data_IF_199481774508
#
_entry.id   IF_199481774508
#
_cell.length_a   1.000
_cell.length_b   1.000
_cell.length_c   1.000
_cell.angle_alpha   90.00
_cell.angle_beta   90.00
_cell.angle_gamma   90.00
#
_symmetry.space_group_name_H-M   'P 1'
#
loop_
_entity.id
_entity.type
_entity.pdbx_description
1 polymer ?
#
# COMPACT_ATOMS: atom_id res chain seq x y z
N UNK A 1 -1.49 27.92 -89.24
CA UNK A 1 -1.02 28.85 -87.82
C UNK A 1 -1.50 28.34 -86.58
N UNK A 2 -0.27 28.06 -86.12
CA UNK A 2 -0.29 27.38 -84.66
C UNK A 2 -0.16 28.60 -83.73
N UNK A 3 -1.25 28.49 -82.91
CA UNK A 3 -1.35 29.58 -81.73
C UNK A 3 -0.29 28.74 -80.27
N UNK A 4 -0.01 28.64 -80.36
CA UNK A 4 0.74 28.34 -79.02
C UNK A 4 0.41 29.30 -77.74
N UNK A 5 -0.26 29.17 -76.90
CA UNK A 5 -0.62 29.62 -75.82
C UNK A 5 0.20 29.58 -74.95
N UNK A 6 0.98 30.66 -74.74
CA UNK A 6 1.85 30.78 -73.64
C UNK A 6 1.39 30.87 -72.45
N UNK A 7 1.84 29.81 -71.82
CA UNK A 7 1.36 29.84 -70.18
C UNK A 7 2.39 30.35 -69.39
N UNK A 8 1.92 31.22 -68.87
CA UNK A 8 2.65 32.42 -68.00
C UNK A 8 3.41 31.71 -66.67
N UNK A 9 4.58 31.90 -66.94
CA UNK A 9 6.02 31.19 -65.94
C UNK A 9 5.61 31.41 -64.67
N UNK A 10 5.05 32.38 -64.35
CA UNK A 10 5.04 33.08 -63.26
C UNK A 10 3.60 32.56 -62.61
N UNK A 11 2.64 32.10 -63.21
CA UNK A 11 1.24 31.25 -62.59
C UNK A 11 1.81 30.26 -62.32
N UNK A 12 2.15 29.24 -63.00
CA UNK A 12 3.14 27.80 -62.59
C UNK A 12 3.27 28.07 -61.60
N UNK A 13 4.48 29.05 -61.25
CA UNK A 13 5.51 29.36 -60.10
C UNK A 13 5.08 29.54 -58.94
N UNK A 14 3.63 30.19 -59.22
CA UNK A 14 2.98 30.74 -57.84
C UNK A 14 2.52 29.27 -57.32
N UNK A 15 1.79 28.63 -58.14
CA UNK A 15 0.86 27.32 -57.94
C UNK A 15 1.96 26.46 -57.13
N UNK A 16 2.70 25.84 -57.66
CA UNK A 16 3.71 25.68 -57.13
C UNK A 16 4.04 25.84 -55.73
N UNK A 17 4.67 26.82 -55.22
CA UNK A 17 4.83 27.86 -53.79
C UNK A 17 3.44 27.32 -53.07
N UNK A 18 2.71 27.97 -53.53
CA UNK A 18 1.24 27.16 -52.44
C UNK A 18 0.96 26.09 -52.20
N UNK A 19 1.36 24.93 -53.30
CA UNK A 19 1.48 22.99 -53.07
C UNK A 19 2.35 23.42 -51.99
N UNK A 20 3.76 23.65 -51.99
CA UNK A 20 4.87 23.19 -50.46
C UNK A 20 4.56 24.01 -49.59
N UNK A 21 4.18 25.23 -49.67
CA UNK A 21 3.73 26.14 -48.37
C UNK A 21 2.48 24.78 -47.47
N UNK A 22 1.27 24.76 -48.79
CA UNK A 22 0.46 24.21 -47.95
C UNK A 22 0.79 22.48 -47.45
N UNK A 23 1.88 21.96 -47.77
CA UNK A 23 2.01 20.51 -47.62
C UNK A 23 3.40 20.46 -46.89
N UNK A 24 4.07 21.38 -46.34
CA UNK A 24 4.59 21.56 -45.29
C UNK A 24 4.19 22.42 -43.95
N UNK A 25 3.09 23.23 -44.27
CA UNK A 25 2.03 23.60 -43.12
C UNK A 25 1.35 22.29 -42.20
N UNK A 26 0.96 21.22 -43.31
CA UNK A 26 0.13 20.10 -42.66
C UNK A 26 1.09 19.19 -42.19
N UNK A 27 2.39 19.15 -42.57
CA UNK A 27 3.19 18.45 -41.99
C UNK A 27 3.66 18.54 -40.78
N UNK A 28 3.84 19.77 -40.22
CA UNK A 28 4.41 20.23 -38.88
C UNK A 28 2.98 20.65 -37.91
N UNK A 29 1.94 20.16 -38.49
CA UNK A 29 0.64 20.31 -37.71
C UNK A 29 0.23 19.20 -37.24
N UNK A 30 0.78 18.07 -37.95
CA UNK A 30 0.61 16.58 -37.55
C UNK A 30 1.68 16.27 -36.96
N UNK A 31 2.61 17.01 -37.39
CA UNK A 31 3.83 16.47 -35.93
C UNK A 31 3.99 16.80 -34.47
N UNK A 32 3.06 18.36 -34.67
CA UNK A 32 2.52 18.88 -33.66
C UNK A 32 1.67 18.59 -32.91
N UNK A 33 1.01 17.78 -33.39
CA UNK A 33 -0.39 17.19 -32.72
C UNK A 33 -0.10 15.84 -32.32
N UNK A 34 0.94 15.15 -32.76
CA UNK A 34 1.48 13.86 -32.51
C UNK A 34 2.19 14.14 -30.84
N UNK A 35 3.17 14.94 -31.36
CA UNK A 35 4.47 15.20 -30.30
C UNK A 35 3.19 15.87 -28.92
N UNK A 36 2.17 16.28 -29.15
CA UNK A 36 1.32 16.85 -27.98
C UNK A 36 1.02 15.86 -27.56
N UNK A 37 -0.32 14.77 -27.89
CA UNK A 37 -0.22 13.54 -27.62
C UNK A 37 0.36 12.38 -26.85
N UNK A 38 1.70 12.80 -27.68
CA UNK A 38 2.21 11.68 -26.82
C UNK A 38 3.11 12.41 -25.65
N UNK A 39 3.34 13.71 -25.38
CA UNK A 39 3.56 14.15 -24.17
C UNK A 39 2.26 14.42 -23.33
N UNK A 40 1.31 14.58 -23.81
CA UNK A 40 0.31 14.21 -22.52
C UNK A 40 -0.03 12.82 -21.90
N UNK A 41 -0.03 11.90 -22.77
CA UNK A 41 0.19 10.26 -22.40
C UNK A 41 1.23 10.39 -21.32
N UNK A 42 2.05 10.67 -21.77
CA UNK A 42 3.62 10.61 -20.97
C UNK A 42 3.05 11.10 -19.17
N UNK A 43 2.70 12.47 -19.44
CA UNK A 43 2.47 13.20 -18.24
C UNK A 43 1.44 12.36 -17.21
N UNK A 44 0.20 12.19 -18.17
CA UNK A 44 -0.72 11.16 -17.30
C UNK A 44 0.01 10.03 -16.51
N UNK A 45 0.59 9.06 -17.51
CA UNK A 45 1.37 7.85 -17.08
C UNK A 45 2.06 8.26 -15.93
N UNK A 46 3.04 9.16 -15.98
CA UNK A 46 3.94 9.60 -14.47
C UNK A 46 3.53 10.12 -13.29
N UNK A 47 2.16 10.63 -13.82
CA UNK A 47 1.23 10.72 -12.44
C UNK A 47 0.60 9.91 -12.24
N UNK A 48 0.02 8.99 -12.82
CA UNK A 48 -0.73 7.40 -12.46
C UNK A 48 0.09 6.69 -12.01
N UNK A 49 1.47 7.16 -12.18
CA UNK A 49 3.28 5.97 -12.00
C UNK A 49 3.30 6.38 -10.38
N UNK A 50 3.12 7.75 -10.40
CA UNK A 50 3.46 8.25 -8.57
C UNK A 50 2.15 7.92 -7.94
N UNK A 51 0.87 8.02 -8.19
CA UNK A 51 -0.17 8.11 -7.19
C UNK A 51 -0.18 6.52 -6.96
N UNK A 52 -0.35 5.74 -7.95
CA UNK A 52 -0.42 4.33 -7.79
C UNK A 52 0.88 3.45 -7.44
N UNK A 53 2.52 4.14 -7.18
CA UNK A 53 3.65 3.58 -7.35
C UNK A 53 3.75 2.82 -6.22
N UNK A 54 2.95 2.58 -4.95
CA UNK A 54 2.53 1.65 -3.88
C UNK A 54 1.91 0.04 -4.17
N UNK A 55 0.66 0.71 -4.85
CA UNK A 55 -0.18 -0.38 -5.23
C UNK A 55 0.90 -1.23 -6.13
N UNK A 56 1.44 -0.68 -7.22
CA UNK A 56 2.10 -1.33 -8.72
C UNK A 56 3.30 -2.00 -7.86
N UNK A 57 3.80 -1.58 -7.06
CA UNK A 57 5.37 -2.15 -5.79
C UNK A 57 4.45 -3.63 -5.39
N UNK A 58 3.24 -3.61 -4.82
CA UNK A 58 2.72 -4.72 -4.29
C UNK A 58 2.04 -5.45 -5.05
N UNK A 59 1.57 -5.28 -6.35
CA UNK A 59 0.85 -6.21 -7.67
C UNK A 59 2.22 -6.53 -7.96
N UNK A 60 3.07 -6.10 -8.31
CA UNK A 60 4.70 -6.44 -8.69
C UNK A 60 5.11 -7.78 -8.20
N UNK A 61 5.28 -7.55 -6.61
CA UNK A 61 5.70 -8.26 -5.60
C UNK A 61 4.29 -9.80 -5.61
N UNK A 62 3.48 -9.66 -5.54
CA UNK A 62 2.37 -10.97 -5.67
C UNK A 62 2.34 -11.45 -7.23
N UNK A 63 2.43 -10.95 -8.27
CA UNK A 63 2.35 -11.48 -9.66
C UNK A 63 4.17 -11.98 -9.90
N UNK A 64 4.91 -11.41 -9.62
CA UNK A 64 6.12 -11.61 -9.65
C UNK A 64 6.38 -12.87 -9.10
N UNK A 65 5.98 -14.17 -9.04
CA UNK A 65 6.72 -15.87 -8.31
C UNK A 65 8.37 -15.43 -8.42
N UNK A 66 8.78 -14.78 -7.52
CA UNK A 66 10.27 -15.28 -6.97
C UNK A 66 9.77 -16.27 -5.67
N UNK A 67 9.85 -17.42 -5.97
CA UNK A 67 9.77 -17.94 -5.00
C UNK A 67 10.06 -17.94 -3.58
N UNK A 68 9.90 -17.98 -2.00
CA UNK A 68 10.61 -17.53 -1.07
C UNK A 68 12.23 -18.17 -1.10
N UNK A 69 12.37 -17.28 -1.07
CA UNK A 69 13.88 -17.45 -0.62
C UNK A 69 14.01 -17.36 1.12
N UNK A 70 13.90 -18.20 0.91
CA UNK A 70 13.81 -18.60 2.55
C UNK A 70 15.54 -18.53 3.02
N UNK A 71 15.81 -16.86 3.30
CA UNK A 71 17.11 -16.57 4.34
C UNK A 71 16.83 -17.39 5.31
N UNK A 72 17.02 -18.21 5.96
CA UNK A 72 16.73 -18.81 7.52
C UNK A 72 17.99 -18.06 8.22
N UNK A 73 18.78 -17.15 7.62
CA UNK A 73 19.64 -16.13 8.34
C UNK A 73 18.88 -14.94 8.78
N UNK A 74 17.66 -14.78 7.97
CA UNK A 74 16.64 -13.76 8.26
C UNK A 74 15.76 -13.51 9.84
N UNK A 75 15.89 -15.00 10.39
CA UNK A 75 15.00 -15.10 11.49
C UNK A 75 15.57 -14.38 12.96
N UNK A 76 16.97 -13.81 12.71
CA UNK A 76 17.83 -13.36 13.57
C UNK A 76 17.42 -12.05 14.26
N UNK A 77 16.86 -11.14 13.70
CA UNK A 77 17.29 -9.64 13.83
C UNK A 77 15.94 -8.79 13.78
N UNK A 78 14.32 -9.15 14.07
CA UNK A 78 13.84 -8.38 14.48
C UNK A 78 14.09 -7.52 16.25
N UNK A 79 13.56 -6.39 16.05
CA UNK A 79 13.97 -5.58 17.28
C UNK A 79 12.68 -5.52 18.59
N UNK A 80 11.49 -6.22 17.47
CA UNK A 80 10.38 -6.05 18.03
C UNK A 80 9.36 -7.64 17.68
N UNK A 81 8.92 -8.04 18.59
CA UNK A 81 8.13 -9.55 18.35
C UNK A 81 6.40 -9.23 17.73
N UNK A 82 6.22 -7.74 18.17
CA UNK A 82 5.43 -7.06 17.46
C UNK A 82 4.75 -5.86 17.64
N UNK A 83 4.37 -5.24 16.21
CA UNK A 83 3.82 -3.93 16.34
C UNK A 83 2.47 -3.95 16.51
N UNK A 84 1.93 -2.98 17.38
CA UNK A 84 0.78 -3.05 17.69
C UNK A 84 -0.04 -1.53 16.84
N UNK A 85 -0.79 -1.69 16.01
CA UNK A 85 -1.54 -0.73 15.49
C UNK A 85 -3.10 -0.57 16.30
N UNK A 86 -2.95 0.77 16.62
CA UNK A 86 -4.76 0.64 17.59
C UNK A 86 -4.81 2.09 17.97
N UNK A 87 -6.49 2.19 17.63
CA UNK A 87 -6.90 3.77 17.51
C UNK A 87 -6.69 4.03 19.33
N UNK A 88 -6.43 5.58 19.30
CA UNK A 88 -6.14 6.30 20.75
C UNK A 88 -7.50 5.97 21.96
N UNK A 89 -9.06 5.70 21.19
CA UNK A 89 -9.88 5.07 21.81
C UNK A 89 -9.44 3.92 22.92
N UNK A 90 -8.61 3.12 22.16
CA UNK A 90 -8.27 1.84 23.34
C UNK A 90 -6.84 1.92 23.48
N UNK A 91 -6.22 3.00 24.20
CA UNK A 91 -5.38 3.12 24.57
C UNK A 91 -4.99 2.43 25.71
N UNK A 92 -6.29 2.11 26.80
CA UNK A 92 -6.20 1.36 27.73
C UNK A 92 -5.60 -0.20 27.65
N UNK A 93 -6.46 -0.38 26.29
CA UNK A 93 -6.17 -1.85 26.51
C UNK A 93 -5.05 -2.39 25.58
N UNK A 94 -4.68 -1.52 24.81
CA UNK A 94 -3.60 -1.50 24.13
C UNK A 94 -2.46 -1.46 24.76
N UNK A 95 -2.12 -0.91 25.23
CA UNK A 95 -1.22 0.24 26.08
C UNK A 95 -1.11 -0.75 27.69
N UNK A 96 -2.29 -1.13 28.58
CA UNK A 96 -2.02 -1.61 29.85
C UNK A 96 -2.88 -3.11 29.88
N UNK A 97 -3.85 -2.97 28.79
CA UNK A 97 -3.85 -4.91 29.28
C UNK A 97 -3.20 -5.53 28.33
N UNK A 98 -3.13 -5.69 26.96
CA UNK A 98 -2.50 -6.40 26.24
C UNK A 98 -0.80 -6.40 26.04
N UNK A 99 -0.46 -5.15 26.70
CA UNK A 99 1.07 -4.86 26.84
C UNK A 99 1.83 -5.60 27.99
N UNK A 100 0.24 -5.79 29.39
CA UNK A 100 1.13 -6.30 30.51
C UNK A 100 1.15 -8.09 30.60
N UNK A 101 -0.25 -8.54 29.78
CA UNK A 101 -0.18 -9.77 29.12
C UNK A 101 0.85 -10.35 28.11
N UNK A 102 1.63 -9.56 27.16
CA UNK A 102 2.43 -10.05 26.37
C UNK A 102 4.04 -9.68 26.73
N UNK A 103 3.95 -8.91 27.75
CA UNK A 103 4.83 -7.80 27.41
C UNK A 103 5.69 -8.33 29.20
N UNK A 104 4.75 -8.19 30.48
CA UNK A 104 5.01 -8.44 31.92
C UNK A 104 4.51 -10.15 31.59
N UNK A 105 4.15 -10.61 31.45
CA UNK A 105 3.76 -12.03 31.82
C UNK A 105 4.75 -13.29 30.74
N UNK A 106 4.96 -12.66 29.60
CA UNK A 106 5.18 -13.71 28.62
C UNK A 106 6.61 -13.10 28.22
N UNK A 107 6.96 -11.67 28.64
CA UNK A 107 8.37 -11.76 28.15
C UNK A 107 8.80 -11.40 26.17
N UNK A 108 7.26 -10.86 26.07
CA UNK A 108 7.65 -10.28 24.61
C UNK A 108 7.94 -9.31 24.42
N UNK A 109 8.39 -8.49 23.23
CA UNK A 109 8.39 -7.04 23.45
C UNK A 109 8.21 -6.45 22.28
N UNK A 110 7.09 -5.25 22.40
CA UNK A 110 6.15 -4.83 21.31
C UNK A 110 6.65 -3.28 21.30
N UNK A 111 5.95 -3.04 19.89
CA UNK A 111 6.22 -1.71 19.36
C UNK A 111 5.19 -1.39 19.72
N UNK A 112 4.78 0.25 20.44
CA UNK A 112 3.75 0.75 20.42
C UNK A 112 4.20 2.63 20.12
N UNK A 113 3.00 2.81 19.24
CA UNK A 113 3.49 4.27 19.07
C UNK A 113 3.41 5.44 19.57
N UNK A 114 2.94 5.32 20.91
CA UNK A 114 2.62 6.43 22.04
C UNK A 114 4.13 6.26 22.67
N UNK A 115 4.54 5.13 22.80
CA UNK A 115 6.07 4.81 23.53
C UNK A 115 7.26 4.94 22.51
N UNK A 116 7.37 4.26 21.28
CA UNK A 116 8.43 3.80 20.97
C UNK A 116 8.93 4.63 19.48
N UNK A 117 7.47 5.62 18.88
CA UNK A 117 7.65 6.21 17.82
C UNK A 117 8.96 7.36 18.25
N UNK A 118 10.19 7.42 17.70
CA UNK A 118 10.26 8.71 17.27
C UNK A 118 9.00 10.27 16.84
N UNK A 119 9.92 11.48 18.05
CA UNK A 119 8.76 12.68 17.27
C UNK A 119 9.15 13.45 16.17
N UNK A 120 10.96 13.38 15.96
CA UNK A 120 11.48 13.94 14.50
C UNK A 120 11.16 13.46 13.22
N UNK A 121 10.32 12.01 13.49
CA UNK A 121 10.19 10.89 11.87
C UNK A 121 8.39 11.28 11.35
N UNK A 122 8.33 11.32 10.48
CA UNK A 122 6.74 11.76 10.38
C UNK A 122 6.16 9.97 10.62
N UNK A 123 4.70 10.24 11.03
CA UNK A 123 4.02 9.13 11.50
C UNK A 123 4.32 7.78 10.24
N UNK A 124 3.97 8.28 8.96
CA UNK A 124 3.59 7.56 7.85
C UNK A 124 5.70 6.44 8.04
N UNK A 125 6.43 7.04 8.15
CA UNK A 125 7.46 6.21 8.03
C UNK A 125 7.83 5.54 9.58
N UNK A 126 7.46 5.98 10.61
CA UNK A 126 7.26 5.55 11.81
C UNK A 126 6.59 4.30 11.89
N UNK A 127 5.88 3.77 11.14
CA UNK A 127 4.65 3.04 10.52
C UNK A 127 5.35 2.17 9.74
N UNK A 128 5.79 2.46 8.73
CA UNK A 128 6.84 1.73 7.82
C UNK A 128 8.03 0.86 8.64
N UNK A 129 8.74 1.78 9.81
CA UNK A 129 10.03 1.30 10.16
C UNK A 129 9.32 0.31 11.16
N UNK A 130 8.27 0.26 11.69
CA UNK A 130 7.70 -0.20 13.23
C UNK A 130 7.47 -1.78 12.63
N UNK A 131 6.73 -1.62 11.58
CA UNK A 131 6.28 -2.98 11.11
C UNK A 131 7.49 -3.52 9.92
N UNK A 132 8.64 -2.82 9.47
CA UNK A 132 9.75 -3.94 8.88
C UNK A 132 10.54 -4.37 10.38
N UNK A 133 10.55 -3.36 11.68
CA UNK A 133 11.52 -4.37 12.55
C UNK A 133 10.45 -5.31 13.50
N UNK A 134 9.18 -5.50 13.23
CA UNK A 134 8.23 -6.65 14.04
C UNK A 134 8.65 -7.69 13.64
N UNK A 135 8.60 -8.62 14.19
CA UNK A 135 8.34 -10.01 13.56
C UNK A 135 6.37 -10.19 13.02
N UNK A 136 5.75 -9.92 14.41
CA UNK A 136 4.52 -9.78 13.54
C UNK A 136 3.61 -8.74 13.96
N UNK A 137 2.52 -8.30 13.29
CA UNK A 137 1.62 -7.11 13.15
C UNK A 137 0.30 -7.50 13.74
N UNK A 138 0.17 -7.05 15.12
CA UNK A 138 -1.53 -7.14 15.70
C UNK A 138 -2.20 -5.51 15.32
N UNK A 139 -3.30 -5.72 14.98
CA UNK A 139 -4.34 -4.93 13.99
C UNK A 139 -5.01 -5.03 15.44
N UNK A 140 -5.59 -4.20 16.32
CA UNK A 140 -6.60 -3.68 17.07
C UNK A 140 -7.88 -2.76 16.53
N UNK A 141 -8.68 -3.74 15.47
CA UNK A 141 -10.08 -3.13 15.50
C UNK A 141 -11.15 -2.87 15.70
N UNK A 142 -11.46 -1.72 15.18
CA UNK A 142 -12.95 -0.94 16.52
C UNK A 142 -13.46 -0.42 15.05
N UNK A 143 -14.97 0.15 15.14
CA UNK A 143 -15.29 1.56 13.89
C UNK A 143 -14.55 2.71 14.58
N UNK A 144 -13.89 3.41 15.42
CA UNK A 144 -13.39 4.16 16.16
C UNK A 144 -11.38 4.06 15.06
N UNK A 145 -10.95 2.78 14.66
CA UNK A 145 -10.22 2.62 14.11
C UNK A 145 -10.34 2.58 13.06
N UNK A 146 -11.08 2.07 12.13
CA UNK A 146 -11.75 1.84 10.74
C UNK A 146 -11.87 3.23 10.45
N UNK A 147 -12.26 4.60 11.25
CA UNK A 147 -12.32 5.68 10.57
C UNK A 147 -11.32 6.82 10.94
N UNK A 148 -10.21 6.31 11.25
CA UNK A 148 -8.93 6.77 11.96
C UNK A 148 -8.45 7.65 9.71
N UNK A 149 -7.49 8.38 9.75
CA UNK A 149 -6.95 8.99 8.78
C UNK A 149 -5.92 7.28 8.41
N UNK A 150 -5.55 7.07 9.73
CA UNK A 150 -4.16 6.21 9.60
C UNK A 150 -4.91 4.18 9.09
N UNK A 151 -5.58 4.52 9.50
CA UNK A 151 -6.39 2.74 9.27
C UNK A 151 -5.66 2.36 8.00
N UNK A 152 -6.34 2.91 7.30
CA UNK A 152 -5.81 2.24 5.82
C UNK A 152 -4.06 1.96 5.11
N UNK A 153 -3.56 3.18 5.65
CA UNK A 153 -2.34 3.33 5.58
C UNK A 153 -1.57 1.68 6.51
N UNK A 154 -2.09 1.67 7.51
CA UNK A 154 -1.21 0.12 8.78
C UNK A 154 -1.53 -0.75 8.17
N UNK A 155 -3.37 -1.18 7.83
CA UNK A 155 -3.75 -2.25 7.12
C UNK A 155 -2.93 -2.67 5.67
N UNK A 156 -2.48 -1.68 5.07
CA UNK A 156 -2.10 -1.97 3.75
C UNK A 156 -0.36 -2.25 3.71
N UNK A 157 0.05 -1.50 4.86
CA UNK A 157 1.83 -1.92 5.36
C UNK A 157 1.65 -3.25 5.85
N UNK A 158 0.66 -3.72 7.15
CA UNK A 158 0.88 -4.78 7.29
C UNK A 158 0.38 -5.96 6.15
N UNK A 159 -0.40 -5.86 5.39
CA UNK A 159 -0.36 -6.51 4.42
C UNK A 159 0.60 -6.89 3.22
N UNK A 160 1.41 -5.35 2.97
CA UNK A 160 2.42 -5.71 2.53
C UNK A 160 3.76 -6.45 2.72
N UNK A 161 3.66 -6.36 4.06
CA UNK A 161 4.80 -7.23 4.79
C UNK A 161 4.47 -9.02 5.25
N UNK A 162 3.15 -9.21 5.18
CA UNK A 162 2.50 -10.69 4.46
C UNK A 162 3.02 -11.39 3.64
N UNK A 163 2.78 -10.47 2.42
CA UNK A 163 3.06 -10.96 0.92
C UNK A 163 4.88 -10.75 0.72
N UNK A 164 5.32 -10.04 1.91
CA UNK A 164 7.00 -9.86 1.31
C UNK A 164 7.63 -10.68 2.22
N UNK A 165 7.65 -11.46 3.18
CA UNK A 165 8.43 -12.48 3.77
C UNK A 165 7.14 -13.86 3.59
N UNK A 166 6.36 -13.47 2.80
CA UNK A 166 5.31 -15.08 2.77
C UNK A 166 4.90 -15.99 3.43
N UNK A 167 4.40 -14.98 4.64
CA UNK A 167 4.08 -15.25 5.78
C UNK A 167 2.60 -15.48 6.07
N UNK A 168 1.92 -15.94 6.05
CA UNK A 168 0.42 -15.83 6.25
C UNK A 168 0.16 -15.27 7.36
N UNK A 169 0.69 -15.99 9.03
CA UNK A 169 0.95 -15.62 10.18
C UNK A 169 1.34 -14.38 10.66
N UNK A 170 2.27 -13.45 9.97
CA UNK A 170 2.34 -12.55 10.46
C UNK A 170 1.55 -11.49 10.92
N UNK A 171 0.25 -11.72 10.72
CA UNK A 171 -0.49 -10.32 10.74
C UNK A 171 -1.95 -11.05 11.70
N UNK A 172 -2.42 -10.44 12.77
CA UNK A 172 -3.29 -10.47 13.99
C UNK A 172 -4.30 -9.76 13.74
N UNK A 173 -5.21 -10.20 13.46
CA UNK A 173 -6.46 -9.58 14.14
C UNK A 173 -7.02 -9.25 15.22
N UNK A 174 -7.28 -8.51 15.70
CA UNK A 174 -8.00 -8.27 17.42
C UNK A 174 -9.12 -7.41 17.30
N UNK A 175 -10.16 -8.11 17.08
CA UNK A 175 -11.79 -7.66 16.90
C UNK A 175 -12.03 -7.11 18.45
N UNK A 176 -12.51 -5.67 18.57
CA UNK A 176 -13.08 -5.39 20.11
C UNK A 176 -14.53 -5.14 19.67
N UNK A 177 -15.10 -5.19 18.75
CA UNK A 177 -16.40 -5.51 18.51
C UNK A 177 -17.52 -5.81 17.31
N UNK A 178 -18.12 -6.36 17.28
CA UNK A 178 -19.08 -6.74 15.93
C UNK A 178 -19.02 -5.74 14.83
N UNK A 179 -18.36 -5.99 13.57
CA UNK A 179 -18.22 -5.00 12.77
C UNK A 179 -18.93 -5.53 11.29
N UNK A 180 -19.95 -5.57 10.77
CA UNK A 180 -20.08 -5.56 9.97
C UNK A 180 -19.44 -5.82 8.46
N UNK A 181 -19.34 -6.53 7.91
CA UNK A 181 -19.00 -6.74 6.72
C UNK A 181 -18.92 -5.58 5.81
N UNK A 182 -19.91 -4.90 5.45
CA UNK A 182 -20.10 -3.79 4.94
C UNK A 182 -19.75 -2.41 5.03
N UNK A 183 -19.34 -2.47 6.44
CA UNK A 183 -18.44 -1.79 6.67
C UNK A 183 -16.82 -1.38 7.08
N UNK A 184 -16.18 -2.83 6.66
CA UNK A 184 -14.91 -3.14 6.30
C UNK A 184 -14.33 -2.15 5.08
N UNK A 185 -13.60 -1.76 5.35
CA UNK A 185 -12.35 -1.54 4.18
C UNK A 185 -11.78 -2.57 3.10
N UNK A 186 -11.86 -2.40 2.00
CA UNK A 186 -11.22 -3.25 0.93
C UNK A 186 -10.18 -4.15 1.56
N UNK A 187 -9.21 -3.08 1.83
CA UNK A 187 -7.82 -3.61 2.19
C UNK A 187 -7.67 -4.54 3.21
N UNK A 188 -8.80 -3.93 4.43
CA UNK A 188 -9.13 -5.29 5.43
C UNK A 188 -9.35 -6.37 4.78
N UNK A 189 -10.50 -6.52 3.99
CA UNK A 189 -11.46 -7.51 3.31
C UNK A 189 -10.62 -8.50 2.50
N UNK A 190 -9.55 -7.63 2.22
CA UNK A 190 -8.42 -8.56 0.97
C UNK A 190 -7.59 -9.61 1.76
N UNK A 191 -6.93 -9.24 2.54
CA UNK A 191 -6.17 -9.70 4.18
C UNK A 191 -7.34 -10.85 4.61
N UNK A 192 -8.29 -11.03 4.53
CA UNK A 192 -9.46 -11.69 5.44
C UNK A 192 -8.88 -13.20 5.07
N UNK A 193 -8.56 -13.86 3.84
CA UNK A 193 -8.30 -15.17 3.60
C UNK A 193 -7.23 -15.29 4.30
N UNK A 194 -6.54 -14.77 4.79
CA UNK A 194 -5.22 -15.35 4.99
C UNK A 194 -4.12 -14.99 6.42
N UNK A 195 -5.44 -14.26 7.51
CA UNK A 195 -4.53 -13.89 8.46
C UNK A 195 -5.79 -14.40 9.86
N UNK A 196 -5.12 -14.25 10.74
CA UNK A 196 -5.51 -15.10 12.49
C UNK A 196 -6.83 -13.83 12.88
N UNK A 197 -8.03 -14.02 12.96
CA UNK A 197 -8.97 -13.59 13.46
C UNK A 197 -9.24 -13.94 15.13
N UNK A 198 -8.76 -13.00 15.95
CA UNK A 198 -9.44 -13.15 17.31
C UNK A 198 -10.53 -12.01 17.78
N UNK A 199 -11.62 -12.41 18.59
CA UNK A 199 -12.26 -11.62 18.68
C UNK A 199 -12.73 -11.63 20.58
N UNK A 200 -11.92 -10.04 20.91
CA UNK A 200 -12.54 -9.73 22.03
C UNK A 200 -13.76 -10.06 23.12
N UNK A 201 -14.01 -10.76 23.73
CA UNK A 201 -15.14 -10.81 24.26
C UNK A 201 -14.92 -10.40 26.06
N UNK A 202 -15.70 -9.55 26.64
CA UNK A 202 -15.30 -8.98 27.69
C UNK A 202 -16.41 -10.00 28.81
N UNK A 203 -16.34 -11.57 28.35
CA UNK A 203 -16.71 -12.56 29.21
C UNK A 203 -15.67 -13.19 29.69
N UNK A 204 -15.71 -13.12 31.49
CA UNK A 204 -14.75 -14.12 31.94
C UNK A 204 -13.81 -15.52 31.45
N UNK A 205 -14.74 -16.15 31.01
CA UNK A 205 -14.51 -17.52 30.04
C UNK A 205 -13.89 -17.33 29.22
N UNK A 206 -14.43 -16.35 28.25
CA UNK A 206 -13.73 -16.12 26.89
C UNK A 206 -12.56 -15.86 26.88
N UNK A 207 -12.06 -14.85 28.04
CA UNK A 207 -10.91 -13.86 28.08
C UNK A 207 -9.72 -15.05 28.20
N UNK A 208 -9.67 -16.26 28.89
CA UNK A 208 -8.84 -16.96 28.89
C UNK A 208 -8.31 -17.44 27.95
N UNK A 209 -9.63 -18.36 27.29
CA UNK A 209 -9.27 -18.73 25.61
C UNK A 209 -9.30 -17.89 24.70
N UNK A 210 -9.31 -16.27 24.57
CA UNK A 210 -8.69 -16.00 23.42
C UNK A 210 -7.45 -15.17 23.98
N UNK A 211 -6.93 -15.32 25.43
CA UNK A 211 -5.12 -14.97 25.44
C UNK A 211 -4.25 -16.52 25.26
N UNK A 212 -4.79 -17.43 25.57
CA UNK A 212 -4.81 -18.81 24.85
C UNK A 212 -4.11 -18.94 23.78
N UNK A 213 -5.05 -18.50 22.98
CA UNK A 213 -5.02 -18.41 21.56
C UNK A 213 -4.69 -17.32 20.70
N UNK A 214 -4.13 -16.21 21.60
CA UNK A 214 -3.10 -15.45 21.10
C UNK A 214 -1.74 -15.14 21.35
N UNK A 215 -1.29 -16.23 22.33
CA UNK A 215 -0.20 -16.45 22.84
C UNK A 215 0.28 -17.62 22.07
N UNK A 216 -0.55 -18.52 21.44
CA UNK A 216 0.24 -19.23 20.22
C UNK A 216 -0.03 -19.13 19.01
N UNK A 217 -0.70 -17.83 18.67
CA UNK A 217 0.01 -17.43 17.40
C UNK A 217 0.98 -16.43 17.44
N UNK A 218 1.07 -15.76 18.64
CA UNK A 218 2.60 -15.01 18.66
C UNK A 218 3.92 -16.18 19.04
N UNK A 219 3.57 -17.28 19.12
CA UNK A 219 5.03 -17.94 19.68
C UNK A 219 5.49 -18.83 18.15
N UNK A 220 3.79 -19.18 17.54
CA UNK A 220 4.34 -19.16 15.70
C UNK A 220 5.79 -18.74 15.31
N UNK A 221 6.65 -19.27 14.32
CA UNK A 221 7.87 -18.57 13.50
C UNK A 221 7.53 -17.94 12.60
#
# INVERSE_FOLDING_TARGET
>A
MKNGTVTNIWSLKSQVENMDVSCVSKFWLTFSVVGSCLLTRSIISAILGYHYRWNIKYWMRTNCRRGPVYDELAMEHYQFDAFVAYNYSNYQWACIVLRNVLETQNNYTLCLHDRDFPVSVSIQQNIVDAVNNSRKVILVITRAFLRSDWCEFEIQMAGMRMVTDGREDAIIVIMMEEIPVAEMPRSLLNLWKNITFLMWENEQTNEEIFWDRLLEVMARP
#
